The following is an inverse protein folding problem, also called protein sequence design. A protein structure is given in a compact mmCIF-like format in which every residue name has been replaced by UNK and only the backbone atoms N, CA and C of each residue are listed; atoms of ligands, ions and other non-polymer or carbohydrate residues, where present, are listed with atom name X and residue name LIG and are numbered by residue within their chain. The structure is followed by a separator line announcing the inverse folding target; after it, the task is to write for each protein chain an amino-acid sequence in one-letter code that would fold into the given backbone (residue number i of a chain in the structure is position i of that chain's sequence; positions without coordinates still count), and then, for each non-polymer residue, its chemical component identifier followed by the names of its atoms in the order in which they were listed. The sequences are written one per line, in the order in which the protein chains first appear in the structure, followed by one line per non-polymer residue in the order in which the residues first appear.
data_IF_192527285006
#
_entry.id   IF_192527285006
#
_cell.length_a   1.000
_cell.length_b   1.000
_cell.length_c   1.000
_cell.angle_alpha   90.00
_cell.angle_beta   90.00
_cell.angle_gamma   90.00
#
_symmetry.space_group_name_H-M   'P 1'
#
loop_
_entity.id
_entity.type
_entity.pdbx_description
1 polymer ?
#
# COMPACT_ATOMS: atom_id res chain seq x y z
N UNK A 1 -11.46 -73.72 -28.12
CA UNK A 1 -12.08 -72.57 -28.13
C UNK A 1 -11.72 -71.94 -26.74
N UNK A 2 -11.16 -70.88 -26.64
CA UNK A 2 -11.10 -70.53 -25.24
C UNK A 2 -12.17 -69.40 -24.96
N UNK A 3 -12.86 -69.71 -24.00
CA UNK A 3 -14.23 -68.63 -23.09
C UNK A 3 -13.78 -67.01 -23.03
N UNK A 4 -14.75 -66.51 -24.41
CA UNK A 4 -14.40 -64.99 -24.36
C UNK A 4 -14.34 -63.89 -23.04
N UNK A 5 -15.41 -64.28 -22.48
CA UNK A 5 -16.05 -64.12 -21.08
C UNK A 5 -15.13 -64.17 -20.19
N UNK A 6 -14.18 -64.97 -19.60
CA UNK A 6 -12.95 -65.00 -19.00
C UNK A 6 -11.92 -64.06 -19.23
N UNK A 7 -11.90 -63.92 -20.63
CA UNK A 7 -10.42 -62.84 -21.41
C UNK A 7 -11.18 -61.12 -20.50
N UNK A 8 -12.47 -61.21 -20.63
CA UNK A 8 -12.79 -59.73 -20.63
C UNK A 8 -12.85 -59.35 -19.41
N UNK A 9 -12.64 -60.71 -18.36
CA UNK A 9 -13.30 -60.45 -16.99
C UNK A 9 -11.32 -59.86 -16.57
N UNK A 10 -10.35 -61.20 -16.76
CA UNK A 10 -8.95 -60.40 -16.39
C UNK A 10 -8.86 -59.59 -17.21
N UNK A 11 -9.04 -58.70 -18.43
CA UNK A 11 -8.54 -57.73 -18.59
C UNK A 11 -9.23 -56.25 -18.16
N UNK A 12 -10.68 -56.60 -16.97
CA UNK A 12 -10.85 -55.71 -16.27
C UNK A 12 -10.59 -55.22 -15.05
N UNK A 13 -9.95 -56.84 -14.79
CA UNK A 13 -9.24 -56.35 -13.57
C UNK A 13 -8.02 -56.32 -13.18
N UNK A 14 -7.58 -56.32 -14.68
CA UNK A 14 -5.90 -55.86 -14.82
C UNK A 14 -5.96 -54.36 -15.55
N UNK A 15 -7.63 -54.06 -15.48
CA UNK A 15 -7.01 -52.15 -15.39
C UNK A 15 -7.67 -51.56 -14.57
N UNK A 16 -8.41 -52.06 -13.68
CA UNK A 16 -8.65 -51.63 -11.98
C UNK A 16 -7.55 -51.49 -11.33
N UNK A 17 -6.51 -52.79 -11.67
CA UNK A 17 -5.29 -52.80 -10.47
C UNK A 17 -4.37 -52.06 -11.09
N UNK A 18 -4.55 -51.60 -12.42
CA UNK A 18 -3.21 -50.42 -12.84
C UNK A 18 -4.16 -49.19 -12.44
N UNK A 19 -5.25 -49.03 -12.84
CA UNK A 19 -5.93 -47.36 -12.13
C UNK A 19 -6.05 -47.58 -10.63
N UNK A 20 -6.06 -48.90 -9.71
CA UNK A 20 -5.86 -48.59 -8.40
C UNK A 20 -4.01 -48.34 -8.00
N UNK A 21 -3.32 -48.88 -8.72
CA UNK A 21 -1.74 -48.79 -8.22
C UNK A 21 -0.90 -47.57 -9.01
N UNK A 22 -1.80 -46.98 -10.08
CA UNK A 22 -1.28 -45.72 -10.67
C UNK A 22 -3.04 -44.84 -10.68
N UNK A 23 -3.69 -45.34 -9.19
CA UNK A 23 -4.65 -44.29 -8.61
C UNK A 23 -3.43 -43.01 -8.31
N UNK A 24 -3.28 -42.07 -8.62
CA UNK A 24 -2.86 -40.77 -8.20
C UNK A 24 -2.95 -40.74 -6.38
N UNK A 25 -2.38 -41.30 -5.74
CA UNK A 25 -1.84 -41.42 -4.67
C UNK A 25 -1.50 -40.02 -4.55
N UNK A 26 -1.92 -39.09 -3.88
CA UNK A 26 -1.96 -38.11 -3.34
C UNK A 26 0.09 -38.10 -3.20
N UNK A 27 0.93 -37.77 -4.12
CA UNK A 27 2.21 -37.30 -4.06
C UNK A 27 2.45 -36.22 -3.63
N UNK A 28 2.50 -36.22 -2.29
CA UNK A 28 2.58 -35.07 -1.11
C UNK A 28 4.30 -34.77 -1.57
N UNK A 29 4.05 -33.75 -2.60
CA UNK A 29 5.01 -32.96 -3.64
C UNK A 29 5.68 -32.61 -1.99
N UNK A 30 6.74 -33.08 -0.84
CA UNK A 30 7.45 -32.34 -0.28
C UNK A 30 8.01 -31.20 -0.82
N UNK A 31 7.81 -29.85 -0.99
CA UNK A 31 8.37 -28.98 -1.26
C UNK A 31 9.64 -28.16 -0.81
N UNK A 32 10.60 -28.53 -0.58
CA UNK A 32 11.29 -28.20 0.32
C UNK A 32 11.24 -26.60 0.75
N UNK A 33 10.63 -26.41 1.64
CA UNK A 33 10.38 -25.23 2.10
C UNK A 33 12.12 -24.63 2.49
N UNK A 34 12.68 -23.63 1.19
CA UNK A 34 13.67 -22.79 1.76
C UNK A 34 13.72 -22.42 3.32
N UNK A 35 14.98 -22.61 3.63
CA UNK A 35 15.19 -22.32 5.18
C UNK A 35 16.18 -20.65 5.03
N UNK A 36 15.88 -19.93 3.62
CA UNK A 36 16.34 -18.53 3.83
C UNK A 36 15.40 -17.42 4.68
N UNK A 37 16.44 -16.83 5.71
CA UNK A 37 15.87 -15.68 6.50
C UNK A 37 14.66 -14.88 5.77
N UNK A 38 14.37 -14.48 4.41
CA UNK A 38 13.58 -14.19 3.67
C UNK A 38 12.29 -15.34 3.30
N UNK A 39 12.22 -16.83 3.78
CA UNK A 39 11.01 -17.73 3.94
C UNK A 39 10.37 -17.09 5.34
N UNK A 40 11.61 -17.07 6.37
CA UNK A 40 10.84 -16.92 7.56
C UNK A 40 10.14 -15.56 7.94
N UNK A 41 10.70 -14.35 7.28
CA UNK A 41 9.67 -13.15 7.30
C UNK A 41 9.04 -13.55 6.83
N UNK A 42 8.67 -13.86 5.45
CA UNK A 42 7.49 -13.60 4.53
C UNK A 42 6.53 -14.80 5.49
N UNK A 43 6.64 -15.48 6.40
CA UNK A 43 5.46 -16.72 6.95
C UNK A 43 5.21 -15.83 7.71
N UNK A 44 6.31 -15.09 8.85
CA UNK A 44 6.01 -14.51 9.56
C UNK A 44 4.88 -13.04 9.16
N UNK A 45 5.13 -12.67 8.07
CA UNK A 45 4.17 -11.82 7.76
C UNK A 45 2.89 -11.91 7.14
N UNK A 46 2.83 -13.51 6.50
CA UNK A 46 1.79 -14.10 6.27
C UNK A 46 0.64 -14.26 7.32
N UNK A 47 1.52 -14.66 8.67
CA UNK A 47 0.73 -15.07 9.83
C UNK A 47 -0.39 -14.06 10.18
N UNK A 48 1.02 -13.23 9.75
CA UNK A 48 0.13 -11.29 11.02
C UNK A 48 -1.35 -11.07 10.02
N UNK A 49 -1.37 -11.68 8.70
CA UNK A 49 -2.14 -10.99 8.23
C UNK A 49 -3.72 -12.01 7.89
N UNK A 50 -3.32 -13.49 8.02
CA UNK A 50 -4.42 -14.69 7.72
C UNK A 50 -5.11 -14.57 9.29
N UNK A 51 -6.30 -14.49 8.85
CA UNK A 51 -6.97 -14.99 10.25
C UNK A 51 -8.20 -16.01 9.92
N UNK A 52 -7.24 -17.65 10.55
CA UNK A 52 -7.65 -18.73 9.91
C UNK A 52 -8.73 -19.16 11.14
N UNK A 53 -9.79 -18.31 11.50
CA UNK A 53 -10.90 -18.41 11.56
C UNK A 53 -11.68 -18.03 10.85
N UNK A 54 -11.47 -17.13 9.57
CA UNK A 54 -12.75 -17.40 8.88
C UNK A 54 -12.59 -18.97 7.54
N UNK A 55 -13.92 -18.74 7.34
CA UNK A 55 -13.54 -19.65 6.03
C UNK A 55 -12.86 -19.39 4.76
N UNK A 56 -11.31 -20.11 4.35
CA UNK A 56 -11.57 -19.41 2.77
C UNK A 56 -12.14 -19.56 1.58
N UNK A 57 -13.20 -20.70 1.76
CA UNK A 57 -14.42 -21.27 0.71
C UNK A 57 -15.14 -20.14 0.79
N UNK A 58 -15.94 -19.37 2.02
CA UNK A 58 -16.85 -18.54 2.51
C UNK A 58 -16.42 -17.04 2.04
N UNK A 59 -15.76 -16.53 2.64
CA UNK A 59 -14.65 -15.55 2.96
C UNK A 59 -13.47 -15.56 2.41
N UNK A 60 -12.78 -15.13 1.29
CA UNK A 60 -11.44 -15.45 1.11
C UNK A 60 -10.65 -14.10 1.68
N UNK A 61 -11.66 -13.21 1.25
CA UNK A 61 -11.24 -11.45 1.94
C UNK A 61 -10.78 -11.54 3.45
N UNK A 62 -11.89 -12.20 3.90
CA UNK A 62 -11.43 -12.10 5.37
C UNK A 62 -10.63 -13.41 6.22
N UNK A 63 -10.44 -14.12 5.67
CA UNK A 63 -9.08 -15.14 5.48
C UNK A 63 -7.82 -14.72 5.54
N UNK A 64 -8.10 -14.20 4.09
CA UNK A 64 -6.34 -13.50 4.47
C UNK A 64 -5.75 -12.35 4.79
N UNK A 65 -7.02 -11.19 5.00
CA UNK A 65 -6.42 -10.15 5.52
C UNK A 65 -6.93 -10.12 6.92
N UNK A 66 -7.95 -11.08 7.29
CA UNK A 66 -8.84 -10.58 8.97
C UNK A 66 -8.36 -10.24 10.14
N UNK A 67 -6.81 -10.66 9.89
CA UNK A 67 -5.93 -9.85 11.29
C UNK A 67 -5.07 -9.03 10.91
N UNK A 68 -5.00 -9.00 9.93
CA UNK A 68 -4.34 -7.45 8.93
C UNK A 68 -5.14 -6.14 9.73
N UNK A 69 -6.51 -6.15 8.72
CA UNK A 69 -7.45 -5.00 9.11
C UNK A 69 -7.44 -4.67 10.52
N UNK A 70 -7.64 -5.92 11.88
CA UNK A 70 -7.69 -5.50 12.90
C UNK A 70 -6.11 -4.51 13.43
N UNK A 71 -5.01 -4.83 12.59
CA UNK A 71 -3.57 -3.99 13.21
C UNK A 71 -3.82 -2.61 12.89
N UNK A 72 -4.42 -2.07 11.95
CA UNK A 72 -4.64 -0.76 10.93
C UNK A 72 -5.29 -0.04 12.49
N UNK A 73 -4.72 1.15 12.76
CA UNK A 73 -5.22 2.05 14.02
C UNK A 73 -6.36 2.60 13.91
N UNK A 74 -6.63 3.02 12.74
CA UNK A 74 -7.78 3.90 12.46
C UNK A 74 -8.95 3.34 11.02
N UNK A 75 -10.08 3.45 11.52
CA UNK A 75 -10.72 2.19 10.70
C UNK A 75 -11.78 3.18 9.23
N UNK A 76 -11.38 4.37 9.14
CA UNK A 76 -12.06 5.45 8.97
C UNK A 76 -10.93 6.36 7.26
N UNK A 77 -9.60 5.69 7.71
CA UNK A 77 -8.99 5.60 6.60
C UNK A 77 -8.91 4.53 5.61
N UNK A 78 -9.16 4.75 4.02
CA UNK A 78 -8.83 3.42 3.15
C UNK A 78 -7.32 3.61 3.16
N UNK A 79 -6.84 2.31 3.76
CA UNK A 79 -5.47 1.75 4.05
C UNK A 79 -4.95 0.91 3.41
N UNK A 80 -4.86 0.74 2.57
CA UNK A 80 -4.35 -0.44 1.43
C UNK A 80 -2.66 -0.83 1.78
N UNK A 81 -2.21 -1.84 1.50
CA UNK A 81 -0.81 -2.49 1.45
C UNK A 81 0.00 -1.28 0.73
N UNK A 82 -0.12 -0.56 -0.45
CA UNK A 82 0.53 0.29 -0.56
C UNK A 82 0.68 1.69 0.13
N UNK A 83 -0.62 1.87 0.92
CA UNK A 83 -0.14 3.25 1.84
C UNK A 83 0.60 3.09 3.14
N UNK A 84 0.47 1.29 3.68
CA UNK A 84 1.66 0.81 4.81
C UNK A 84 2.85 0.80 4.29
N UNK A 85 2.61 0.62 2.94
CA UNK A 85 4.31 0.19 1.95
C UNK A 85 4.81 1.83 2.03
N UNK A 86 4.10 2.89 1.79
CA UNK A 86 4.96 4.33 1.10
C UNK A 86 5.07 4.94 3.07
N UNK A 87 4.23 4.03 4.15
CA UNK A 87 4.23 5.14 5.15
C UNK A 87 5.89 4.30 5.98
N UNK A 88 6.43 3.52 5.59
CA UNK A 88 7.54 2.44 5.98
C UNK A 88 8.96 3.59 4.74
N UNK A 89 8.28 3.46 3.63
CA UNK A 89 9.12 4.39 3.18
C UNK A 89 9.37 5.89 3.54
N UNK A 90 8.58 6.55 3.65
CA UNK A 90 8.34 7.93 4.11
C UNK A 90 9.49 7.60 5.50
N UNK A 91 9.46 6.59 6.28
CA UNK A 91 9.94 6.79 7.88
C UNK A 91 11.51 6.76 7.44
N UNK A 92 11.54 5.50 6.29
CA UNK A 92 13.28 5.51 5.74
C UNK A 92 13.83 6.58 5.06
N UNK A 93 13.14 7.44 4.33
CA UNK A 93 13.30 8.75 3.54
C UNK A 93 13.66 9.55 4.80
N UNK A 94 12.86 9.83 5.70
CA UNK A 94 13.18 11.26 6.82
C UNK A 94 14.19 10.63 7.69
N UNK A 95 14.52 9.24 7.91
CA UNK A 95 15.98 9.06 8.54
C UNK A 95 17.21 9.17 7.54
N UNK A 96 17.22 8.75 6.62
CA UNK A 96 18.07 9.15 5.53
C UNK A 96 18.23 11.01 5.74
N UNK A 97 17.62 11.35 5.36
CA UNK A 97 17.29 13.32 5.37
C UNK A 97 17.91 13.57 6.47
N UNK A 98 17.51 12.80 7.99
CA UNK A 98 18.37 13.52 9.21
C UNK A 98 19.83 12.98 9.09
N UNK A 99 20.82 11.86 8.30
CA UNK A 99 21.74 11.36 8.86
C UNK A 99 22.75 12.15 8.21
N UNK A 100 23.39 12.64 9.25
CA UNK A 100 24.39 13.59 9.02
C UNK A 100 25.86 13.57 7.86
N UNK A 101 25.83 11.69 8.28
CA UNK A 101 26.86 11.16 7.61
C UNK A 101 26.93 11.43 5.86
N UNK A 102 25.10 11.75 5.36
CA UNK A 102 24.62 11.74 3.91
C UNK A 102 25.17 12.58 3.35
N UNK A 103 25.89 14.22 4.43
CA UNK A 103 25.86 15.18 3.37
C UNK A 103 26.79 15.97 2.85
N UNK A 104 27.63 14.59 2.57
CA UNK A 104 28.83 15.14 1.65
C UNK A 104 28.52 15.53 0.44
N UNK A 105 27.72 14.91 -0.10
CA UNK A 105 27.12 15.44 -1.26
C UNK A 105 26.69 16.97 -1.41
N UNK A 106 26.59 17.93 -2.56
CA UNK A 106 26.29 19.17 -2.79
C UNK A 106 24.25 18.62 -2.42
N UNK A 107 23.93 17.80 -3.52
CA UNK A 107 22.58 17.16 -3.81
C UNK A 107 22.20 16.87 -2.12
N UNK A 108 22.69 15.69 -1.56
CA UNK A 108 22.15 15.75 -0.46
C UNK A 108 22.28 16.72 1.06
N UNK A 109 23.24 17.92 0.62
CA UNK A 109 23.30 18.91 1.67
C UNK A 109 21.78 19.62 1.09
N UNK A 110 21.41 19.85 -0.06
CA UNK A 110 20.26 20.30 -0.53
C UNK A 110 19.01 20.03 0.01
N UNK A 111 18.86 18.72 -0.10
CA UNK A 111 17.55 17.97 -0.01
C UNK A 111 17.47 17.74 1.61
N UNK A 112 18.49 17.71 2.30
CA UNK A 112 18.36 17.90 3.76
C UNK A 112 18.08 19.13 4.23
N UNK A 113 18.35 19.96 3.64
CA UNK A 113 17.60 21.89 4.08
C UNK A 113 16.49 21.63 3.94
N UNK A 114 16.12 21.45 2.69
CA UNK A 114 14.89 21.36 1.70
C UNK A 114 13.57 20.74 2.73
N UNK A 115 14.02 19.54 3.16
CA UNK A 115 13.21 18.80 4.51
C UNK A 115 13.49 19.64 5.64
N UNK A 116 14.31 20.13 6.23
CA UNK A 116 14.52 20.50 7.52
C UNK A 116 13.52 21.69 7.33
N UNK A 117 13.75 22.56 6.08
CA UNK A 117 12.41 23.98 6.12
C UNK A 117 10.94 23.54 5.54
N UNK A 118 10.64 22.25 5.39
CA UNK A 118 9.71 22.02 5.27
C UNK A 118 8.78 21.42 6.35
N UNK A 119 9.52 21.26 7.41
CA UNK A 119 8.90 20.18 8.78
C UNK A 119 8.83 21.52 9.72
N UNK A 120 9.44 23.08 9.72
CA UNK A 120 9.60 23.96 10.08
C UNK A 120 8.88 25.05 9.59
N UNK A 121 8.35 25.12 8.08
CA UNK A 121 7.78 25.86 7.70
C UNK A 121 6.27 26.84 8.28
N UNK A 122 5.61 25.64 8.79
CA UNK A 122 4.47 25.94 9.32
C UNK A 122 4.68 26.70 10.57
N UNK A 123 5.53 26.21 11.66
CA UNK A 123 6.09 27.51 12.61
C UNK A 123 6.36 28.65 12.48
N UNK A 124 7.23 28.58 11.32
CA UNK A 124 8.07 30.16 10.72
C UNK A 124 6.74 31.17 10.01
N UNK A 125 5.41 30.55 9.38
CA UNK A 125 4.82 31.31 9.03
C UNK A 125 3.86 31.02 10.16
N UNK A 126 3.58 30.80 11.31
CA UNK A 126 2.49 31.10 11.85
C UNK A 126 2.61 32.50 12.77
N UNK A 127 1.66 33.84 12.45
CA UNK A 127 1.90 35.02 12.61
C UNK A 127 2.34 35.77 11.47
N UNK A 128 2.40 35.33 10.23
CA UNK A 128 2.64 35.81 9.03
C UNK A 128 1.40 35.94 7.65
N UNK A 129 0.68 35.23 8.50
CA UNK A 129 -0.61 34.83 7.23
C UNK A 129 -0.02 34.31 6.42
N UNK A 130 0.66 32.86 6.72
CA UNK A 130 0.65 32.09 6.03
C UNK A 130 1.47 32.23 4.87
N UNK A 131 2.37 31.46 4.19
CA UNK A 131 3.44 31.27 2.86
C UNK A 131 2.61 32.63 1.74
N UNK A 132 1.61 32.03 1.47
CA UNK A 132 0.73 32.29 0.30
C UNK A 132 0.71 34.03 0.32
N UNK A 133 0.55 34.31 1.24
CA UNK A 133 0.28 35.64 1.67
C UNK A 133 1.93 36.79 0.82
N UNK A 134 2.70 36.06 1.23
CA UNK A 134 3.90 36.23 0.89
C UNK A 134 4.30 36.39 -0.52
N UNK A 135 3.84 35.06 -0.79
CA UNK A 135 3.90 34.81 -2.72
C UNK A 135 3.53 35.90 -3.53
N UNK A 136 2.24 36.15 -2.88
CA UNK A 136 1.21 37.01 -3.14
C UNK A 136 1.24 38.09 -3.30
N UNK A 137 2.21 39.17 -2.32
CA UNK A 137 3.49 40.00 -2.25
C UNK A 137 4.03 39.93 -3.45
N UNK A 138 5.06 38.83 -3.00
CA UNK A 138 6.32 39.30 -4.36
C UNK A 138 6.11 39.19 -5.95
N UNK A 139 4.71 38.32 -6.37
CA UNK A 139 4.33 38.10 -7.42
C UNK A 139 3.45 39.56 -8.03
N UNK A 140 3.29 40.31 -7.04
CA UNK A 140 2.74 41.34 -7.02
C UNK A 140 1.25 41.12 -7.24
N UNK A 141 0.92 40.30 -6.69
CA UNK A 141 -0.70 39.64 -6.99
C UNK A 141 -1.45 40.52 -5.72
N UNK A 142 -2.36 41.33 -6.35
CA UNK A 142 -3.47 42.44 -4.64
C UNK A 142 -4.00 41.55 -5.01
N UNK A 143 -4.70 40.86 -3.53
CA UNK A 143 -6.02 40.61 -3.16
C UNK A 143 -6.66 41.65 -3.48
N UNK A 144 -7.84 41.93 -4.37
CA UNK A 144 -9.06 42.27 -4.18
C UNK A 144 -10.10 41.88 -3.13
N UNK A 145 -10.82 43.32 -2.23
CA UNK A 145 -11.48 43.01 -1.37
C UNK A 145 -12.90 42.37 -2.32
N UNK A 146 -13.02 41.06 -1.06
CA UNK A 146 -14.18 40.17 -1.48
C UNK A 146 -15.38 41.04 -1.67
N UNK A 147 -15.72 40.72 -3.37
CA UNK A 147 -16.84 41.01 -3.51
C UNK A 147 -17.92 39.78 -3.74
N UNK A 148 -18.98 39.86 -2.36
CA UNK A 148 -19.79 38.53 -2.69
C UNK A 148 -20.93 38.83 -3.84
N UNK A 149 -21.09 38.08 -5.03
CA UNK A 149 -21.65 38.19 -6.40
C UNK A 149 -22.90 37.34 -6.07
N UNK A 150 -23.71 38.20 -5.83
CA UNK A 150 -25.19 37.19 -5.50
C UNK A 150 -25.87 36.65 -7.11
N UNK A 151 -25.72 35.67 -7.18
CA UNK A 151 -25.67 35.13 -8.40
C UNK A 151 -27.26 34.10 -8.24
N UNK A 152 -28.33 34.92 -8.27
CA UNK A 152 -29.71 34.67 -7.79
C UNK A 152 -29.99 34.45 -6.27
N UNK A 153 -30.52 33.29 -5.58
CA UNK A 153 -30.21 33.14 -4.00
C UNK A 153 -28.80 32.43 -3.35
N UNK A 154 -28.41 32.67 -4.44
CA UNK A 154 -26.63 31.79 -3.54
C UNK A 154 -25.75 33.49 -3.76
N UNK A 155 -25.06 33.16 -2.16
CA UNK A 155 -23.77 34.00 -2.29
C UNK A 155 -22.70 33.35 -2.62
N UNK A 156 -21.94 33.22 -4.25
CA UNK A 156 -21.06 32.85 -4.62
C UNK A 156 -19.98 33.59 -4.61
N UNK A 157 -19.02 32.96 -3.95
CA UNK A 157 -17.73 33.60 -3.39
C UNK A 157 -16.57 33.32 -4.73
N UNK A 158 -16.34 34.51 -5.41
CA UNK A 158 -15.18 35.00 -6.42
C UNK A 158 -14.21 35.70 -5.28
N UNK A 159 -12.78 34.82 -5.84
CA UNK A 159 -11.49 35.51 -5.36
C UNK A 159 -11.29 36.08 -6.89
N UNK A 160 -11.27 37.30 -7.19
CA UNK A 160 -10.43 37.73 -8.20
C UNK A 160 -9.17 38.86 -8.34
N UNK A 161 -8.05 38.24 -8.52
CA UNK A 161 -6.69 38.08 -8.24
C UNK A 161 -6.16 39.14 -9.68
N UNK A 162 -6.04 40.45 -9.45
CA UNK A 162 -5.44 41.21 -10.63
C UNK A 162 -4.14 41.13 -10.07
N UNK A 163 -2.93 41.10 -11.19
CA UNK A 163 -1.66 41.45 -11.07
C UNK A 163 -1.49 42.70 -11.23
N UNK A 164 -0.98 43.50 -10.28
CA UNK A 164 -0.48 45.15 -10.01
C UNK A 164 0.57 45.02 -11.31
N UNK A 165 -0.04 46.19 -12.05
CA UNK A 165 1.53 46.40 -13.14
C UNK A 165 1.86 47.37 -12.83
N UNK A 166 3.70 47.79 -12.58
CA UNK A 166 4.05 48.86 -12.06
C UNK A 166 3.67 50.22 -13.45
#
# INVERSE_FOLDING_TARGET
MPDITEQFAFLSAITLVTVYAIGNTCQQQFFEVGNSTGYADITKLLRKSIAFSADPCDDFYQFVCGEWIKSVPEPNKSISHVDAFQEMLNKQEAAMLHASELRESRAMASAQRFYEKCLTSEDEWKGKGGSITFVMDVIWVSSIPIYYLLIGNSCVYVSLYTRTSQ
#
